data_IF_499043798294
#
_entry.id   IF_499043798294
#
_cell.length_a   1.000
_cell.length_b   1.000
_cell.length_c   1.000
_cell.angle_alpha   90.00
_cell.angle_beta   90.00
_cell.angle_gamma   90.00
#
_symmetry.space_group_name_H-M   'P 1'
#
loop_
_entity.id
_entity.type
_entity.pdbx_description
1 polymer ?
#
# COMPACT_ATOMS: atom_id res chain seq x y z
N UNK A 1 -11.02 -17.81 1.17
CA UNK A 1 -9.65 -17.88 0.63
C UNK A 1 -9.53 -16.54 0.03
N UNK A 2 -9.08 -15.66 0.01
CA UNK A 2 -8.55 -14.27 -0.67
C UNK A 2 -7.71 -15.02 -1.96
N UNK A 3 -8.22 -14.52 -2.91
CA UNK A 3 -7.67 -14.72 -4.23
C UNK A 3 -6.73 -14.24 -4.01
N UNK A 4 -5.25 -14.87 -4.57
CA UNK A 4 -3.56 -14.23 -4.43
C UNK A 4 -3.11 -13.86 -5.94
N UNK A 5 -1.86 -12.96 -5.75
CA UNK A 5 -1.56 -12.95 -7.05
C UNK A 5 0.10 -12.87 -6.93
N UNK A 6 0.93 -13.69 -8.19
CA UNK A 6 2.51 -13.59 -7.78
C UNK A 6 2.79 -13.50 -9.01
N UNK A 7 4.30 -13.50 -9.34
CA UNK A 7 5.06 -13.44 -10.50
C UNK A 7 4.90 -14.79 -11.51
N UNK A 8 4.02 -15.92 -11.08
CA UNK A 8 3.48 -16.56 -12.42
C UNK A 8 2.31 -16.67 -12.71
N UNK A 9 0.98 -15.37 -12.20
CA UNK A 9 0.07 -15.52 -13.23
C UNK A 9 -0.28 -13.73 -12.88
N UNK A 10 0.82 -13.12 -12.87
CA UNK A 10 0.57 -11.45 -12.36
C UNK A 10 0.59 -10.78 -13.90
N UNK A 11 1.25 -11.24 -15.14
CA UNK A 11 1.09 -10.70 -16.18
C UNK A 11 -0.37 -11.11 -16.92
N UNK A 12 -1.02 -12.76 -16.82
CA UNK A 12 -2.24 -13.17 -16.90
C UNK A 12 -2.92 -12.47 -16.60
N UNK A 13 -3.28 -11.66 -15.46
CA UNK A 13 -4.12 -11.22 -14.80
C UNK A 13 -4.23 -10.02 -15.51
N UNK A 14 -3.18 -9.55 -15.70
CA UNK A 14 -2.96 -7.92 -16.80
C UNK A 14 -3.51 -7.68 -18.02
N UNK A 15 -3.18 -9.25 -18.16
CA UNK A 15 -4.34 -9.26 -19.93
C UNK A 15 -5.43 -9.54 -19.79
N UNK A 16 -5.92 -10.02 -18.98
CA UNK A 16 -7.60 -10.72 -18.58
C UNK A 16 -7.93 -9.09 -18.07
N UNK A 17 -7.31 -8.38 -17.05
CA UNK A 17 -8.06 -6.71 -16.92
C UNK A 17 -8.01 -6.01 -18.21
N UNK A 18 -6.91 -6.55 -19.20
CA UNK A 18 -6.87 -5.05 -20.72
C UNK A 18 -7.94 -5.92 -21.58
N UNK A 19 -7.88 -7.02 -21.34
CA UNK A 19 -9.17 -7.62 -22.84
C UNK A 19 -10.01 -6.89 -21.83
N UNK A 20 -10.55 -6.32 -20.97
CA UNK A 20 -12.00 -6.89 -20.25
C UNK A 20 -11.74 -5.37 -20.04
N UNK A 21 -10.92 -3.99 -20.08
CA UNK A 21 -10.91 -2.49 -20.09
C UNK A 21 -10.19 -2.29 -21.13
N UNK A 22 -10.57 -1.63 -21.82
CA UNK A 22 -9.81 -1.08 -23.25
C UNK A 22 -8.73 0.48 -22.38
N UNK A 23 -9.60 1.07 -21.50
CA UNK A 23 -8.59 2.13 -20.61
C UNK A 23 -7.29 1.17 -20.23
N UNK A 24 -7.11 -0.45 -19.70
CA UNK A 24 -6.37 -0.53 -18.74
C UNK A 24 -5.60 -1.00 -19.84
N UNK A 25 -5.81 -1.13 -20.80
CA UNK A 25 -4.88 -2.16 -22.11
C UNK A 25 -4.05 -1.05 -22.56
N UNK A 26 -5.01 0.35 -23.03
CA UNK A 26 -3.82 1.73 -23.45
C UNK A 26 -2.99 2.13 -22.06
N UNK A 27 -2.82 1.71 -21.06
CA UNK A 27 -1.74 1.75 -20.09
C UNK A 27 -0.68 1.03 -20.60
N UNK A 28 -1.44 -0.61 -20.33
CA UNK A 28 -0.07 -1.30 -20.98
C UNK A 28 0.83 -1.57 -21.90
N UNK A 29 -0.50 -1.20 -23.04
CA UNK A 29 0.12 -0.90 -24.70
C UNK A 29 1.37 0.63 -24.56
N UNK A 30 0.91 1.31 -23.55
CA UNK A 30 1.70 2.92 -23.53
C UNK A 30 3.43 2.81 -22.89
N UNK A 31 2.80 2.14 -21.23
CA UNK A 31 4.15 1.80 -20.19
C UNK A 31 4.73 0.46 -20.26
N UNK A 32 3.85 -0.61 -21.05
CA UNK A 32 4.33 -1.89 -20.55
C UNK A 32 3.36 -2.22 -19.14
N UNK A 33 3.75 -3.19 -18.96
CA UNK A 33 3.16 -4.40 -17.43
C UNK A 33 3.80 -3.29 -16.50
N UNK A 34 3.12 -3.30 -15.41
CA UNK A 34 3.50 -2.27 -14.19
C UNK A 34 4.94 -3.57 -13.61
N UNK A 35 5.35 -2.79 -12.60
CA UNK A 35 6.36 -3.83 -11.96
C UNK A 35 5.39 -4.48 -10.81
N UNK A 36 5.56 -5.77 -10.74
CA UNK A 36 5.12 -6.84 -9.67
C UNK A 36 5.84 -6.36 -8.00
N UNK A 37 4.83 -4.63 -7.48
CA UNK A 37 4.98 -4.16 -6.06
C UNK A 37 4.41 -5.20 -4.97
N UNK A 38 5.54 -5.67 -4.47
CA UNK A 38 5.34 -6.94 -3.45
C UNK A 38 6.52 -6.14 -2.04
N UNK A 39 6.06 -6.85 -0.75
CA UNK A 39 7.31 -6.19 -0.11
C UNK A 39 6.79 -7.77 1.00
N UNK A 40 7.93 -8.25 1.66
CA UNK A 40 7.70 -9.62 2.65
C UNK A 40 6.75 -8.67 3.79
N UNK A 41 6.38 -10.24 4.51
CA UNK A 41 5.31 -9.44 5.69
C UNK A 41 6.11 -9.67 7.00
N UNK A 42 6.74 -8.09 7.17
CA UNK A 42 7.60 -8.20 8.49
C UNK A 42 7.45 -6.64 9.03
N UNK A 43 7.72 -6.58 9.91
CA UNK A 43 7.45 -5.32 10.66
C UNK A 43 7.84 -4.57 10.11
N UNK A 44 9.18 -4.10 9.52
CA UNK A 44 9.85 -3.42 8.77
C UNK A 44 8.56 -2.41 7.29
N UNK A 45 8.58 -4.15 6.95
CA UNK A 45 7.35 -3.59 6.17
C UNK A 45 5.91 -2.62 6.21
N UNK A 46 5.77 -2.80 7.84
CA UNK A 46 4.54 -1.93 7.67
C UNK A 46 5.08 -0.68 8.83
N UNK A 47 6.39 -0.87 8.96
CA UNK A 47 7.12 0.95 9.16
C UNK A 47 6.98 1.38 8.47
N UNK A 48 7.43 1.16 6.88
CA UNK A 48 7.60 1.33 5.22
C UNK A 48 6.35 1.86 5.30
N UNK A 49 5.31 1.54 5.54
CA UNK A 49 4.20 2.00 4.86
C UNK A 49 3.48 3.06 5.68
N UNK A 50 3.98 3.01 7.48
CA UNK A 50 3.56 4.23 8.26
C UNK A 50 4.27 5.49 7.30
N UNK A 51 5.67 5.41 7.41
CA UNK A 51 6.69 6.33 6.35
C UNK A 51 6.29 6.85 5.45
N UNK A 52 5.76 6.00 4.98
CA UNK A 52 4.91 6.46 3.48
C UNK A 52 3.30 7.30 3.36
N UNK A 53 3.09 7.11 4.63
CA UNK A 53 1.51 8.33 5.16
C UNK A 53 1.72 9.61 4.41
N UNK A 54 1.05 10.37 3.72
CA UNK A 54 1.00 11.85 3.44
C UNK A 54 2.56 12.60 2.80
N UNK A 55 3.72 11.31 2.82
CA UNK A 55 4.71 12.12 1.85
C UNK A 55 4.85 11.59 0.69
N UNK A 56 6.25 11.84 -0.21
CA UNK A 56 6.79 11.50 -1.13
C UNK A 56 7.24 9.87 -0.94
N UNK A 57 7.42 8.86 -2.12
CA UNK A 57 7.93 7.82 -1.47
C UNK A 57 9.83 7.97 -1.14
N UNK A 58 9.98 8.67 -2.05
CA UNK A 58 11.88 8.61 -1.53
C UNK A 58 11.62 9.61 -0.61
N UNK A 59 11.36 10.50 -0.01
CA UNK A 59 11.40 10.74 0.99
C UNK A 59 10.99 9.61 2.41
N UNK A 60 9.50 8.96 2.33
CA UNK A 60 9.60 7.85 3.23
C UNK A 60 10.89 6.81 2.91
N UNK A 61 11.35 6.20 2.13
CA UNK A 61 12.34 5.85 1.60
C UNK A 61 13.62 6.19 2.35
N UNK A 62 13.92 7.21 2.37
CA UNK A 62 14.87 8.25 2.99
C UNK A 62 14.90 7.80 4.23
N UNK A 63 13.81 8.27 5.00
CA UNK A 63 13.79 8.19 6.89
C UNK A 63 13.82 6.55 6.67
N UNK A 64 13.41 5.69 6.13
CA UNK A 64 13.48 3.98 6.34
C UNK A 64 15.16 4.14 5.98
N UNK A 65 15.85 4.28 5.42
CA UNK A 65 17.03 3.85 5.08
C UNK A 65 18.11 4.64 6.94
N UNK A 66 17.65 5.77 7.03
CA UNK A 66 17.96 6.10 8.52
C UNK A 66 18.05 5.34 9.46
N UNK A 67 16.51 4.80 9.73
CA UNK A 67 16.39 4.01 10.95
C UNK A 67 17.50 2.23 10.67
N UNK A 68 17.20 2.19 9.19
CA UNK A 68 18.02 0.69 9.01
C UNK A 68 19.42 1.31 9.60
N UNK A 69 20.12 2.37 9.55
CA UNK A 69 21.35 2.58 9.49
C UNK A 69 21.55 3.08 11.05
N UNK A 70 20.41 3.45 11.64
CA UNK A 70 21.14 3.49 13.14
C UNK A 70 20.36 1.96 13.73
N UNK A 71 19.17 1.46 13.66
CA UNK A 71 19.28 0.10 14.19
C UNK A 71 20.01 -1.28 13.76
N UNK A 72 20.62 -1.07 12.73
CA UNK A 72 21.08 -1.58 11.52
C UNK A 72 19.51 -3.11 10.95
N UNK A 73 18.55 -3.29 12.03
CA UNK A 73 17.82 -4.39 11.33
C UNK A 73 16.45 -3.58 12.50
N UNK A 74 15.19 -3.14 11.60
CA UNK A 74 14.25 -2.77 11.98
C UNK A 74 13.79 -3.91 12.64
N UNK A 75 13.22 -4.09 14.03
CA UNK A 75 12.35 -4.89 14.47
C UNK A 75 11.92 -4.15 15.63
N UNK A 76 10.74 -4.70 16.56
CA UNK A 76 9.55 -4.09 17.12
C UNK A 76 10.70 -3.96 18.52
N UNK A 77 11.90 -5.18 18.58
CA UNK A 77 12.32 -4.70 20.22
C UNK A 77 13.36 -3.64 19.72
N UNK A 78 13.77 -3.73 18.67
CA UNK A 78 15.23 -2.25 18.52
C UNK A 78 14.39 -1.02 18.61
N UNK A 79 13.53 -0.68 18.01
CA UNK A 79 12.58 0.72 17.71
C UNK A 79 12.40 1.08 18.87
N UNK A 80 11.94 0.46 19.47
CA UNK A 80 11.47 0.83 21.60
C UNK A 80 12.48 1.22 21.88
N UNK A 81 13.79 0.58 21.65
CA UNK A 81 15.03 0.93 23.16
C UNK A 81 14.91 2.69 22.21
N UNK A 82 14.90 3.20 21.07
CA UNK A 82 14.82 4.51 20.50
C UNK A 82 14.33 5.66 21.02
N UNK A 83 14.92 6.78 21.11
CA UNK A 83 14.39 7.97 22.22
C UNK A 83 13.81 9.16 21.22
N UNK A 84 13.20 9.60 21.02
CA UNK A 84 12.58 10.85 20.16
C UNK A 84 13.32 11.65 19.81
N UNK A 85 14.32 12.19 20.18
CA UNK A 85 15.57 12.62 19.36
C UNK A 85 16.05 11.90 18.21
N UNK A 86 16.25 10.74 18.75
CA UNK A 86 16.75 9.20 17.53
C UNK A 86 16.38 8.95 16.60
N UNK A 87 14.56 8.83 16.62
CA UNK A 87 13.67 8.87 15.60
C UNK A 87 13.39 10.10 14.68
N UNK A 88 13.95 11.44 15.53
CA UNK A 88 13.80 12.91 14.65
C UNK A 88 14.73 12.57 13.72
N UNK A 89 16.04 12.38 14.14
CA UNK A 89 17.60 12.03 13.54
C UNK A 89 17.10 11.33 12.47
N UNK A 90 16.51 10.37 12.66
CA UNK A 90 16.35 9.37 11.26
C UNK A 90 14.78 10.24 10.70
N UNK A 91 14.82 11.09 10.65
CA UNK A 91 13.53 12.15 10.20
C UNK A 91 12.28 11.37 9.98
N UNK A 92 11.50 10.26 11.01
CA UNK A 92 10.78 10.77 11.52
C UNK A 92 10.30 11.83 12.43
N UNK A 93 8.71 12.06 11.64
CA UNK A 93 7.71 12.74 12.67
C UNK A 93 7.63 12.22 13.73
N UNK A 94 7.34 13.10 15.25
CA UNK A 94 6.52 12.96 16.23
C UNK A 94 5.65 11.90 16.25
N UNK A 95 4.46 12.51 15.22
CA UNK A 95 3.13 11.15 15.00
C UNK A 95 3.84 9.99 14.48
N UNK A 96 4.64 10.09 12.98
CA UNK A 96 5.19 8.59 12.84
C UNK A 96 6.02 7.99 14.16
N UNK A 97 7.14 8.62 15.04
CA UNK A 97 7.01 7.80 15.77
C UNK A 97 6.13 7.01 16.59
N UNK A 98 5.31 7.69 16.83
CA UNK A 98 4.07 7.12 18.05
C UNK A 98 3.19 6.11 17.93
N UNK A 99 3.19 5.99 16.00
CA UNK A 99 2.61 4.84 15.28
C UNK A 99 3.59 3.49 15.46
N UNK A 100 5.16 3.79 14.95
CA UNK A 100 6.00 2.33 14.70
C UNK A 100 5.98 2.39 16.11
N UNK A 101 5.66 3.14 17.49
CA UNK A 101 6.32 2.34 18.79
C UNK A 101 4.86 1.77 19.27
N UNK A 102 3.88 2.40 19.16
CA UNK A 102 2.14 1.47 19.30
C UNK A 102 2.56 0.16 18.33
N UNK A 103 2.90 0.12 16.89
CA UNK A 103 3.03 -1.11 16.08
C UNK A 103 3.84 -1.83 16.89
N UNK A 104 5.08 -1.74 17.40
CA UNK A 104 6.19 -2.62 18.08
C UNK A 104 5.39 -3.05 19.39
N UNK A 105 4.64 -2.31 20.40
CA UNK A 105 3.70 -2.80 21.36
C UNK A 105 3.08 -3.72 21.26
N UNK A 106 2.72 -3.64 20.22
CA UNK A 106 1.20 -4.33 19.52
C UNK A 106 1.76 -5.83 19.64
N UNK A 107 3.02 -5.96 18.49
CA UNK A 107 3.48 -6.94 18.41
C UNK A 107 4.28 -7.65 19.40
N UNK A 108 5.01 -7.19 20.34
CA UNK A 108 5.87 -7.33 21.37
C UNK A 108 4.90 -8.64 22.58
N UNK A 109 3.45 -7.75 22.47
CA UNK A 109 2.40 -8.05 23.55
C UNK A 109 1.65 -9.13 23.25
N UNK A 110 2.05 -9.13 21.74
CA UNK A 110 1.12 -10.81 21.00
C UNK A 110 -0.54 -9.67 20.43
N UNK A 111 -0.29 -8.90 20.75
CA UNK A 111 -2.04 -7.87 20.71
C UNK A 111 -2.23 -8.24 18.91
N UNK A 112 -1.27 -8.37 17.73
CA UNK A 112 -0.84 -8.85 16.92
C UNK A 112 0.28 -9.41 16.23
N UNK A 113 -0.37 -10.50 15.37
CA UNK A 113 0.86 -11.38 14.82
C UNK A 113 0.61 -11.44 13.34
N UNK A 114 1.82 -10.87 12.42
CA UNK A 114 1.87 -10.93 11.38
C UNK A 114 1.77 -12.18 10.59
N UNK A 115 2.05 -13.21 10.96
CA UNK A 115 2.20 -14.88 10.48
C UNK A 115 0.01 -15.24 10.66
N UNK A 116 -0.35 -14.73 11.66
CA UNK A 116 -1.71 -14.89 11.54
C UNK A 116 -2.80 -14.39 10.73
N UNK A 117 -1.91 -13.16 10.22
CA UNK A 117 -2.82 -12.19 9.46
C UNK A 117 -2.77 -12.82 8.05
N UNK A 118 -1.86 -13.42 7.79
CA UNK A 118 -1.74 -14.35 6.34
C UNK A 118 -2.84 -14.95 6.21
N UNK A 119 -3.28 -15.58 7.62
CA UNK A 119 -4.67 -16.72 7.62
C UNK A 119 -5.93 -16.03 7.61
N UNK A 120 -6.26 -14.96 7.63
CA UNK A 120 -6.99 -14.15 7.95
C UNK A 120 -8.32 -13.45 6.67
N UNK A 121 -9.49 -13.24 6.93
CA UNK A 121 -10.31 -12.65 5.82
C UNK A 121 -9.89 -11.57 6.36
N UNK A 122 -10.31 -10.60 4.88
CA UNK A 122 -9.44 -9.15 4.86
C UNK A 122 -10.46 -8.54 5.82
N UNK A 123 -11.47 -8.29 5.69
CA UNK A 123 -12.42 -7.35 6.66
C UNK A 123 -11.69 -7.57 8.17
N UNK A 124 -11.12 -8.82 8.16
CA UNK A 124 -10.69 -9.20 10.18
C UNK A 124 -9.39 -8.41 10.08
N UNK A 125 -8.54 -8.62 8.72
CA UNK A 125 -6.70 -8.22 8.80
C UNK A 125 -7.50 -6.29 8.78
N UNK A 126 -7.91 -6.01 8.34
CA UNK A 126 -8.69 -4.32 8.15
C UNK A 126 -9.29 -4.11 10.03
N UNK A 127 -10.41 -4.61 10.48
CA UNK A 127 -10.36 -4.53 11.57
C UNK A 127 -8.95 -4.25 12.65
N UNK A 128 -8.57 -5.55 12.69
CA UNK A 128 -7.15 -5.80 13.77
C UNK A 128 -5.91 -4.62 13.09
N UNK A 129 -6.14 -4.11 12.08
CA UNK A 129 -4.68 -3.21 11.92
C UNK A 129 -5.33 -1.77 12.35
N UNK A 130 -6.68 -1.60 12.01
CA UNK A 130 -7.54 0.09 12.29
C UNK A 130 -7.24 0.33 13.68
N UNK A 131 -7.44 -1.11 14.44
CA UNK A 131 -7.39 -0.86 16.06
C UNK A 131 -6.53 -0.07 16.66
N UNK A 132 -5.21 -0.58 15.70
CA UNK A 132 -3.56 0.40 16.10
C UNK A 132 -3.77 1.88 15.55
N UNK A 133 -3.16 2.72 16.98
CA UNK A 133 -3.03 3.45 16.82
C UNK A 133 -2.09 4.24 15.70
N UNK A 134 -2.86 5.05 14.75
CA UNK A 134 -2.10 5.76 13.33
C UNK A 134 -1.98 4.87 12.28
N UNK A 135 -2.64 3.30 12.47
CA UNK A 135 -2.95 2.48 11.13
C UNK A 135 -4.40 3.22 10.55
N UNK A 136 -4.53 3.44 9.43
CA UNK A 136 -5.60 3.49 9.12
C UNK A 136 -6.36 2.55 8.06
N UNK A 137 -7.38 2.87 7.05
CA UNK A 137 -7.81 2.08 6.40
C UNK A 137 -6.97 2.09 5.00
N UNK A 138 -6.45 3.22 4.40
CA UNK A 138 -5.50 3.17 3.35
C UNK A 138 -3.84 2.40 4.08
N UNK A 139 -3.33 2.03 5.12
CA UNK A 139 -2.17 1.68 5.61
C UNK A 139 -2.85 0.41 5.50
N UNK A 140 -4.10 -0.16 5.62
CA UNK A 140 -4.34 -1.44 6.27
C UNK A 140 -4.50 -2.27 4.39
N UNK A 141 -5.09 -1.63 3.29
CA UNK A 141 -5.25 -1.76 1.94
C UNK A 141 -4.04 -2.11 1.51
N UNK A 142 -2.44 -1.20 1.48
CA UNK A 142 -1.47 -1.14 0.54
C UNK A 142 -0.75 -2.24 1.58
N UNK A 143 -1.28 -2.70 3.07
CA UNK A 143 -0.60 -3.64 3.62
C UNK A 143 -1.16 -5.36 3.32
N UNK A 144 -2.75 -5.38 2.85
CA UNK A 144 -3.25 -6.33 2.11
C UNK A 144 -2.72 -6.31 0.49
N UNK A 145 -2.43 -5.48 -0.12
CA UNK A 145 -2.05 -5.49 -1.75
C UNK A 145 -0.62 -5.95 -1.68
N UNK A 146 0.71 -5.51 -1.20
CA UNK A 146 1.76 -5.35 -1.07
C UNK A 146 2.39 -6.26 -0.28
N UNK A 147 1.85 -6.86 1.19
CA UNK A 147 2.45 -7.55 2.14
C UNK A 147 1.65 -9.16 1.90
N UNK A 148 0.59 -8.98 1.76
CA UNK A 148 -0.03 -10.12 1.35
C UNK A 148 -0.56 -10.11 0.17
N UNK A 149 -0.17 -10.07 -0.85
CA UNK A 149 -0.53 -9.60 -2.44
C UNK A 149 -2.42 -10.47 -2.51
N UNK A 150 -3.68 -9.62 -1.47
CA UNK A 150 -4.70 -9.97 -1.84
C UNK A 150 -5.34 -9.23 -3.05
N UNK A 151 -5.57 -9.89 -4.02
CA UNK A 151 -5.60 -9.45 -5.67
C UNK A 151 -7.03 -8.38 -5.44
N UNK A 152 -8.48 -8.28 -5.00
CA UNK A 152 -8.97 -8.04 -4.94
C UNK A 152 -9.61 -6.73 -3.64
N UNK A 153 -8.55 -5.77 -3.70
CA UNK A 153 -8.25 -4.79 -2.59
C UNK A 153 -8.01 -3.55 -4.09
N UNK A 154 -9.48 -2.52 -3.44
CA UNK A 154 -8.87 -1.53 -4.00
C UNK A 154 -8.92 0.04 -2.77
N UNK A 155 -7.84 0.45 -2.62
CA UNK A 155 -7.04 1.49 -1.58
C UNK A 155 -8.18 2.90 -2.18
N UNK A 156 -9.87 2.63 -1.47
CA UNK A 156 -10.25 4.17 -2.27
C UNK A 156 -9.41 5.67 -0.75
N UNK A 157 -8.73 5.87 -0.40
CA UNK A 157 -7.91 6.31 0.34
C UNK A 157 -6.39 6.43 -0.49
N UNK A 158 -6.28 6.13 -1.26
CA UNK A 158 -5.03 6.37 -2.19
C UNK A 158 -5.43 7.15 -3.31
N UNK A 159 -4.91 8.92 -3.16
CA UNK A 159 -5.22 9.67 -4.06
C UNK A 159 -4.57 9.24 -5.24
N UNK A 160 -3.60 9.11 -5.47
CA UNK A 160 -2.74 8.96 -7.14
C UNK A 160 -3.51 7.56 -7.74
N UNK A 161 -4.17 6.55 -7.07
CA UNK A 161 -5.37 5.65 -7.58
C UNK A 161 -6.32 5.88 -8.14
N UNK A 162 -6.48 7.08 -7.02
CA UNK A 162 -8.31 7.68 -7.27
C UNK A 162 -8.13 8.61 -8.33
N UNK A 163 -7.26 9.75 -8.60
CA UNK A 163 -7.26 10.58 -9.13
C UNK A 163 -6.96 9.73 -10.51
N UNK A 164 -5.70 8.53 -10.89
CA UNK A 164 -5.44 7.72 -12.20
C UNK A 164 -7.42 7.29 -12.43
N UNK A 165 -7.18 6.90 -11.85
CA UNK A 165 -9.06 6.47 -11.71
C UNK A 165 -9.85 6.99 -12.65
N UNK A 166 -10.02 8.58 -12.20
CA UNK A 166 -10.86 9.53 -12.62
C UNK A 166 -10.79 9.92 -14.02
N UNK A 167 -9.42 9.95 -14.21
CA UNK A 167 -8.51 10.60 -15.43
C UNK A 167 -8.40 9.56 -16.29
N UNK A 168 -8.38 8.28 -16.48
CA UNK A 168 -8.37 7.72 -17.03
C UNK A 168 -10.01 7.21 -17.79
N UNK A 169 -10.62 7.34 -16.76
CA UNK A 169 -12.13 7.31 -16.87
C UNK A 169 -13.09 8.58 -17.08
N UNK A 170 -12.73 9.48 -17.43
CA UNK A 170 -12.75 10.38 -17.75
C UNK A 170 -13.92 10.87 -17.03
N UNK A 171 -13.89 10.63 -15.21
CA UNK A 171 -14.80 11.57 -14.67
C UNK A 171 -14.52 12.59 -14.16
N UNK A 172 -15.52 13.55 -13.79
CA UNK A 172 -15.62 15.02 -12.85
C UNK A 172 -14.50 14.84 -11.61
N UNK A 173 -13.94 15.84 -11.60
CA UNK A 173 -13.14 16.03 -10.47
C UNK A 173 -13.61 16.27 -8.96
N UNK A 174 -14.99 16.49 -9.23
CA UNK A 174 -15.87 16.40 -7.84
C UNK A 174 -16.58 14.82 -8.09
N UNK A 175 -16.50 13.69 -8.50
CA UNK A 175 -16.84 13.06 -8.35
C UNK A 175 -16.73 12.60 -7.10
N UNK A 176 -17.74 11.59 -6.62
CA UNK A 176 -17.88 11.14 -4.97
C UNK A 176 -17.15 10.26 -5.22
N UNK A 177 -16.66 9.33 -3.36
CA UNK A 177 -16.05 8.24 -2.91
C UNK A 177 -16.44 6.82 -3.86
N UNK A 178 -17.65 6.99 -3.69
CA UNK A 178 -18.75 6.06 -4.16
C UNK A 178 -18.79 5.85 -5.40
N UNK A 179 -18.78 6.78 -6.33
CA UNK A 179 -18.51 6.49 -7.72
C UNK A 179 -17.52 5.98 -7.93
N UNK A 180 -16.56 6.50 -7.53
CA UNK A 180 -15.08 5.71 -7.79
C UNK A 180 -14.96 4.33 -7.29
N UNK A 181 -15.26 3.98 -6.11
CA UNK A 181 -15.73 2.27 -5.56
C UNK A 181 -16.28 1.69 -6.47
N UNK A 182 -18.05 2.26 -6.91
CA UNK A 182 -18.24 1.44 -7.92
C UNK A 182 -17.97 1.39 -9.29
N UNK A 183 -16.74 2.64 -10.14
CA UNK A 183 -16.01 2.09 -11.23
C UNK A 183 -15.14 0.75 -10.72
N UNK A 184 -14.53 0.63 -9.51
CA UNK A 184 -13.48 -0.35 -9.28
C UNK A 184 -14.03 -1.53 -9.28
N UNK A 185 -15.58 -1.60 -9.06
CA UNK A 185 -16.05 -2.72 -9.21
C UNK A 185 -15.81 -4.00 -10.36
N UNK A 186 -15.74 -3.52 -11.41
CA UNK A 186 -15.46 -3.88 -12.38
C UNK A 186 -14.23 -5.05 -12.97
N UNK A 187 -13.11 -4.40 -12.15
CA UNK A 187 -11.86 -4.85 -12.12
C UNK A 187 -11.90 -6.34 -11.57
N UNK A 188 -13.00 -7.01 -10.42
CA UNK A 188 -13.33 -7.56 -9.78
C UNK A 188 -13.16 -9.15 -10.58
N UNK A 189 -12.52 -10.23 -9.83
CA UNK A 189 -11.73 -10.17 -8.47
C UNK A 189 -10.26 -9.81 -8.62
N UNK A 190 -9.82 -8.74 -9.09
CA UNK A 190 -8.33 -8.48 -9.13
C UNK A 190 -8.26 -7.17 -9.59
N UNK A 191 -8.81 -5.81 -8.31
CA UNK A 191 -8.81 -4.80 -8.15
C UNK A 191 -7.15 -3.96 -7.85
N UNK A 192 -6.67 -5.05 -7.13
CA UNK A 192 -5.44 -4.76 -6.40
C UNK A 192 -4.59 -4.62 -7.80
N UNK A 193 -4.29 -5.61 -9.19
CA UNK A 193 -3.81 -5.48 -10.04
C UNK A 193 -3.96 -4.60 -10.65
N UNK A 194 -5.77 -4.19 -11.11
CA UNK A 194 -6.22 -2.78 -11.78
C UNK A 194 -5.47 -1.38 -11.24
N UNK A 195 -5.37 -1.88 -9.67
CA UNK A 195 -5.07 -0.73 -9.15
C UNK A 195 -2.75 0.02 -9.55
N UNK A 196 -2.22 -1.38 -9.40
CA UNK A 196 -1.07 -1.29 -9.89
C UNK A 196 -1.21 -0.57 -11.81
N UNK A 197 -2.08 -1.07 -12.42
CA UNK A 197 -2.37 -0.56 -13.57
C UNK A 197 -2.07 0.62 -13.49
N UNK A 198 -3.00 1.77 -12.51
CA UNK A 198 -3.28 2.79 -12.48
C UNK A 198 -2.27 3.68 -11.57
N UNK A 199 -1.41 3.21 -11.12
CA UNK A 199 -0.52 3.84 -10.68
C UNK A 199 0.92 3.54 -11.55
N UNK A 200 1.24 2.64 -12.13
CA UNK A 200 1.90 2.41 -13.30
C UNK A 200 1.86 3.95 -14.84
N UNK A 201 0.48 4.54 -14.48
CA UNK A 201 0.15 5.17 -15.51
C UNK A 201 0.71 6.58 -14.79
N UNK A 202 0.22 6.74 -13.34
CA UNK A 202 0.15 7.85 -12.53
C UNK A 202 1.89 8.33 -12.26
N UNK A 203 2.53 7.25 -12.21
CA UNK A 203 3.90 7.28 -12.00
C UNK A 203 4.99 7.60 -13.30
N UNK A 204 4.19 7.48 -14.22
CA UNK A 204 4.42 7.37 -15.97
C UNK A 204 4.18 9.08 -16.64
N UNK A 205 2.96 9.01 -16.36
CA UNK A 205 2.31 10.28 -16.86
C UNK A 205 2.99 11.51 -15.65
N UNK A 206 3.14 11.14 -15.04
CA UNK A 206 3.43 12.52 -13.42
C UNK A 206 4.92 13.44 -14.22
N UNK A 207 5.48 12.60 -15.07
CA UNK A 207 6.64 13.63 -15.80
C UNK A 207 6.16 15.02 -16.44
N UNK A 208 4.94 14.60 -17.28
CA UNK A 208 3.71 15.66 -17.71
C UNK A 208 2.72 16.43 -16.79
N UNK A 209 2.87 16.15 -15.58
CA UNK A 209 1.87 16.82 -14.90
C UNK A 209 2.28 17.78 -13.85
N UNK A 210 3.26 18.50 -14.57
CA UNK A 210 3.78 19.85 -13.49
C UNK A 210 4.56 20.71 -14.91
#
# INVERSE_FOLDING_TARGET
MSNQFNHSNYHAICDELAAADADLANIINTHGYPPLWSRPNTFETLVHIVLEQQVSLASALSALNKLRERVQEITPARVLLLTDEEFKACYCSRQKTTYIKYLAEAIISGQLSLKELEQLPDNIIRAKLTALKGIGNWTADVYLMFALQHADIFPAGDLAAVNALKRVKGLPKDASREDVIIMAEQWQPYRTVATMILWHYYLSDGKRMF
#
